data_IF_128529143716
#
_entry.id   IF_128529143716
#
_cell.length_a   1.000
_cell.length_b   1.000
_cell.length_c   1.000
_cell.angle_alpha   90.00
_cell.angle_beta   90.00
_cell.angle_gamma   90.00
#
_symmetry.space_group_name_H-M   'P 1'
#
loop_
_entity.id
_entity.type
_entity.pdbx_description
1 polymer ?
#
# COMPACT_ATOMS: atom_id res chain seq x y z
N UNK A 1 -17.32 20.41 -11.34
CA UNK A 1 -17.20 19.38 -10.09
C UNK A 1 -15.63 19.55 -10.39
N UNK A 2 -14.54 19.39 -9.45
CA UNK A 2 -13.31 18.98 -9.01
C UNK A 2 -12.94 17.35 -9.60
N UNK A 3 -12.20 17.00 -10.32
CA UNK A 3 -11.60 15.66 -10.87
C UNK A 3 -11.26 15.04 -9.56
N UNK A 4 -11.66 14.07 -8.73
CA UNK A 4 -10.40 13.44 -8.02
C UNK A 4 -9.83 11.88 -8.02
N UNK A 5 -8.66 12.55 -7.83
CA UNK A 5 -7.42 11.70 -8.38
C UNK A 5 -7.21 10.41 -7.18
N UNK A 6 -6.93 9.12 -7.30
CA UNK A 6 -6.43 8.24 -6.07
C UNK A 6 -5.39 7.10 -6.88
N UNK A 7 -4.66 6.22 -5.72
CA UNK A 7 -3.92 5.81 -6.08
C UNK A 7 -4.05 3.90 -5.51
N UNK A 8 -3.49 3.15 -6.35
CA UNK A 8 -3.50 1.80 -6.09
C UNK A 8 -2.24 1.25 -5.82
N UNK A 9 -1.57 1.02 -4.27
CA UNK A 9 -0.48 0.17 -4.12
C UNK A 9 -0.31 -0.78 -4.40
N UNK A 10 0.48 -1.35 -5.09
CA UNK A 10 1.37 -2.66 -5.24
C UNK A 10 1.59 -3.35 -3.72
N UNK A 11 0.76 -4.23 -3.50
CA UNK A 11 1.56 -5.67 -2.10
C UNK A 11 2.27 -6.34 -2.41
N UNK A 12 2.07 -6.85 -3.51
CA UNK A 12 2.96 -8.28 -3.83
C UNK A 12 4.72 -7.96 -3.82
N UNK A 13 5.04 -9.07 -3.23
CA UNK A 13 6.58 -8.67 -3.29
C UNK A 13 7.18 -10.55 -3.46
N UNK A 14 7.98 -10.93 -3.91
CA UNK A 14 8.67 -11.76 -4.06
C UNK A 14 8.98 -12.86 -2.68
N UNK A 15 8.76 -13.83 -2.71
CA UNK A 15 9.35 -14.85 -1.90
C UNK A 15 10.61 -15.03 -0.62
N UNK A 16 11.48 -14.11 -1.76
CA UNK A 16 13.16 -13.68 -0.93
C UNK A 16 12.75 -12.20 -0.32
N UNK A 17 11.97 -11.52 -0.42
CA UNK A 17 11.72 -9.71 -0.42
C UNK A 17 11.73 -9.87 1.13
N UNK A 18 12.53 -8.61 1.40
CA UNK A 18 12.67 -8.03 2.94
C UNK A 18 11.48 -7.46 3.15
N UNK A 19 10.52 -7.52 3.89
CA UNK A 19 9.48 -7.35 4.16
C UNK A 19 9.27 -6.33 4.93
N UNK A 20 10.11 -5.86 5.71
CA UNK A 20 10.26 -4.68 6.28
C UNK A 20 10.22 -3.43 5.82
N UNK A 21 11.51 -3.96 4.65
CA UNK A 21 11.75 -2.19 4.04
C UNK A 21 10.72 -2.67 3.15
N UNK A 22 10.14 -3.17 2.78
CA UNK A 22 8.61 -2.94 1.50
C UNK A 22 7.94 -2.44 2.23
N UNK A 23 7.58 -3.04 3.74
CA UNK A 23 6.52 -1.42 4.50
C UNK A 23 6.97 -0.58 4.76
N UNK A 24 7.94 -0.17 4.99
CA UNK A 24 8.87 0.63 4.78
C UNK A 24 8.19 1.81 3.66
N UNK A 25 8.85 1.37 2.47
CA UNK A 25 7.91 1.43 1.25
C UNK A 25 6.68 2.04 1.01
N UNK A 26 6.21 1.66 1.47
CA UNK A 26 3.97 1.85 1.58
C UNK A 26 4.21 2.94 2.38
N UNK A 27 4.62 3.34 3.61
CA UNK A 27 4.66 4.26 4.75
C UNK A 27 5.42 5.77 3.82
N UNK A 28 6.49 5.17 3.09
CA UNK A 28 6.71 6.08 2.20
C UNK A 28 5.96 6.49 0.85
N UNK A 29 5.06 6.03 -0.10
CA UNK A 29 4.49 6.16 -0.68
C UNK A 29 3.02 6.64 -0.13
N UNK A 30 2.70 5.97 0.86
CA UNK A 30 1.51 6.79 1.88
C UNK A 30 1.66 8.43 1.98
N UNK A 31 2.86 9.03 2.12
CA UNK A 31 3.20 9.78 2.82
C UNK A 31 3.07 11.19 1.53
N UNK A 32 3.88 10.88 0.51
CA UNK A 32 4.09 11.10 -0.83
C UNK A 32 3.10 11.25 -1.51
N UNK A 33 1.80 10.24 -1.68
CA UNK A 33 0.67 10.20 -2.13
C UNK A 33 -0.24 11.38 -1.60
N UNK A 34 -0.38 11.70 0.01
CA UNK A 34 -1.35 12.79 0.68
C UNK A 34 -0.15 14.18 0.05
N UNK A 35 0.96 14.24 0.25
CA UNK A 35 1.80 15.10 0.07
C UNK A 35 1.72 15.85 -1.54
N UNK A 36 1.65 14.83 -2.71
CA UNK A 36 0.73 15.20 -3.67
C UNK A 36 -0.41 15.74 -3.63
N UNK A 37 -1.37 15.04 -3.06
CA UNK A 37 -2.59 15.69 -3.20
C UNK A 37 -3.86 14.34 -3.48
N UNK A 38 -3.50 13.18 -3.40
CA UNK A 38 -4.54 12.14 -4.12
C UNK A 38 -5.30 11.96 -3.09
N UNK A 39 -6.29 11.77 -3.56
CA UNK A 39 -8.00 11.90 -2.43
C UNK A 39 -7.90 10.58 -1.96
N UNK A 40 -7.25 9.37 -2.25
CA UNK A 40 -7.76 7.92 -2.44
C UNK A 40 -6.20 7.11 -2.11
N UNK A 41 -6.54 5.89 -1.55
CA UNK A 41 -5.24 5.21 -1.63
C UNK A 41 -5.92 3.70 -1.08
N UNK A 42 -5.43 3.16 -2.45
CA UNK A 42 -6.35 1.47 -2.16
C UNK A 42 -5.16 0.57 -2.09
N UNK A 43 -5.10 -1.05 -2.29
CA UNK A 43 -4.61 -1.97 -1.79
C UNK A 43 -5.36 -3.13 -2.69
N UNK A 44 -4.71 -4.28 -2.78
CA UNK A 44 -5.33 -5.66 -2.88
C UNK A 44 -5.70 -6.27 -2.18
N UNK A 45 -6.62 -6.89 -1.57
CA UNK A 45 -6.12 -8.46 -1.22
C UNK A 45 -6.20 -9.67 -1.77
N UNK A 46 -4.95 -10.38 -1.94
CA UNK A 46 -4.92 -11.71 -2.03
C UNK A 46 -4.76 -13.13 -1.33
N UNK A 47 -5.46 -13.94 -1.81
CA UNK A 47 -5.42 -15.22 -1.40
C UNK A 47 -4.70 -16.40 -2.05
N UNK A 48 -4.10 -17.80 -1.32
CA UNK A 48 -3.22 -18.85 -2.36
C UNK A 48 -1.97 -18.13 -3.18
N UNK A 49 -1.41 -17.14 -2.02
CA UNK A 49 -0.49 -16.57 -2.93
C UNK A 49 0.92 -16.72 -3.05
N UNK A 50 1.07 -18.19 -2.80
CA UNK A 50 2.61 -18.80 -2.72
C UNK A 50 2.91 -18.72 -4.39
N UNK A 51 4.72 -18.34 -4.82
CA UNK A 51 5.30 -18.32 -3.74
C UNK A 51 5.41 -16.36 -3.04
N UNK A 52 4.69 -15.89 -3.76
CA UNK A 52 4.91 -14.56 -3.29
C UNK A 52 4.64 -14.26 -2.17
N UNK A 53 4.78 -13.01 -1.51
CA UNK A 53 4.21 -12.07 -0.17
C UNK A 53 3.64 -11.29 -0.73
N UNK A 54 2.75 -11.31 0.36
CA UNK A 54 1.60 -10.12 0.47
C UNK A 54 1.09 -9.97 2.28
N UNK A 55 0.98 -8.58 2.37
CA UNK A 55 0.56 -8.02 3.15
C UNK A 55 -0.88 -8.28 3.78
N UNK A 56 -1.13 -8.34 4.34
CA UNK A 56 -2.40 -8.17 4.81
C UNK A 56 -3.46 -6.65 5.08
N UNK A 57 -4.58 -7.03 4.14
CA UNK A 57 -4.92 -5.75 3.98
C UNK A 57 -5.44 -4.72 5.23
N UNK A 58 -6.02 -5.69 6.06
CA UNK A 58 -7.30 -4.60 7.00
C UNK A 58 -5.98 -4.18 7.60
N UNK A 59 -5.04 -4.40 8.23
CA UNK A 59 -3.86 -4.50 9.21
C UNK A 59 -2.64 -3.13 8.38
N UNK A 60 -2.63 -3.54 7.21
CA UNK A 60 -2.34 -2.32 6.50
C UNK A 60 -2.69 -1.32 5.92
N UNK A 61 -3.93 -0.93 5.77
CA UNK A 61 -4.39 0.56 5.12
C UNK A 61 -4.84 0.72 6.97
N UNK A 62 -5.12 0.40 8.07
CA UNK A 62 -5.24 0.74 9.28
C UNK A 62 -3.84 1.78 9.60
N UNK A 63 -2.55 0.96 9.08
CA UNK A 63 -1.33 1.49 9.54
C UNK A 63 -1.60 2.85 8.52
N UNK A 64 -1.54 2.47 7.64
CA UNK A 64 -1.30 3.62 5.98
C UNK A 64 -2.54 4.83 6.72
N UNK A 65 -3.11 4.62 6.76
CA UNK A 65 -4.79 5.42 7.11
C UNK A 65 -3.52 6.85 8.18
N UNK A 66 -2.55 6.19 9.38
CA UNK A 66 -2.01 6.88 10.08
C UNK A 66 -1.05 8.31 9.57
N UNK A 67 -0.94 7.50 8.00
CA UNK A 67 0.18 8.44 7.31
C UNK A 67 -0.67 9.27 5.99
N UNK A 68 -1.76 9.24 6.54
CA UNK A 68 -2.92 9.51 4.99
C UNK A 68 -3.25 11.25 5.64
#
# INVERSE_FOLDING_TARGET
MVMEVGIFLGTQHPADADMGQAFDNHLTQTRTARDAGFDALWIAQHYLTYPDQFLQTTPVLARLAAEA
#
